data_IF_969130230759
#
_entry.id   IF_969130230759
#
_cell.length_a   1.000
_cell.length_b   1.000
_cell.length_c   1.000
_cell.angle_alpha   90.00
_cell.angle_beta   90.00
_cell.angle_gamma   90.00
#
_symmetry.space_group_name_H-M   'P 1'
#
loop_
_entity.id
_entity.type
_entity.pdbx_description
1 polymer ?
#
# COMPACT_ATOMS: atom_id res chain seq x y z
N UNK A 1 -19.66 26.53 32.05
CA UNK A 1 -19.02 26.43 30.77
C UNK A 1 -18.28 26.05 30.48
N UNK A 2 -16.93 26.13 30.66
CA UNK A 2 -15.38 25.51 30.22
C UNK A 2 -15.46 24.33 30.67
N UNK A 3 -16.13 23.57 31.51
CA UNK A 3 -15.97 22.30 32.47
C UNK A 3 -16.85 21.00 30.80
N UNK A 4 -18.37 21.86 30.57
CA UNK A 4 -18.75 21.09 29.87
C UNK A 4 -18.20 20.60 27.83
N UNK A 5 -17.11 21.86 28.13
CA UNK A 5 -16.67 22.08 26.30
C UNK A 5 -15.82 21.12 26.63
N UNK A 6 -14.68 21.03 27.44
CA UNK A 6 -13.44 20.06 27.87
C UNK A 6 -13.64 18.38 27.73
N UNK A 7 -14.60 18.10 28.64
CA UNK A 7 -15.76 17.00 28.81
C UNK A 7 -15.99 16.49 26.93
N UNK A 8 -16.61 17.49 26.63
CA UNK A 8 -17.22 17.17 25.13
C UNK A 8 -16.15 16.76 24.32
N UNK A 9 -15.09 17.77 24.48
CA UNK A 9 -13.21 17.37 23.23
C UNK A 9 -13.19 15.98 23.97
N UNK A 10 -13.08 15.66 24.99
CA UNK A 10 -12.37 14.63 25.67
C UNK A 10 -12.91 12.76 25.19
N UNK A 11 -14.33 13.34 24.99
CA UNK A 11 -15.28 12.27 24.90
C UNK A 11 -15.18 12.30 22.96
N UNK A 12 -15.19 13.21 22.87
CA UNK A 12 -15.57 13.12 20.97
C UNK A 12 -13.86 12.18 20.85
N UNK A 13 -12.80 12.77 21.38
CA UNK A 13 -11.16 12.22 20.78
C UNK A 13 -11.31 10.66 21.34
N UNK A 14 -12.00 9.88 22.35
CA UNK A 14 -11.65 8.92 22.94
C UNK A 14 -13.24 8.61 21.66
N UNK A 15 -13.93 8.60 21.12
CA UNK A 15 -14.93 8.03 20.03
C UNK A 15 -14.31 8.48 19.15
N UNK A 16 -13.54 9.39 18.78
CA UNK A 16 -12.49 8.94 17.44
C UNK A 16 -11.60 8.19 17.80
N UNK A 17 -10.74 8.03 18.86
CA UNK A 17 -9.54 7.19 18.71
C UNK A 17 -10.30 5.43 18.78
N UNK A 18 -11.68 5.53 19.52
CA UNK A 18 -12.10 4.10 19.63
C UNK A 18 -13.11 3.69 18.19
N UNK A 19 -13.23 4.46 17.54
CA UNK A 19 -13.23 4.54 16.11
C UNK A 19 -12.83 4.25 14.79
N UNK A 20 -11.81 4.05 15.41
CA UNK A 20 -10.16 4.39 14.35
C UNK A 20 -9.06 3.36 14.59
N UNK A 21 -9.90 2.06 15.12
CA UNK A 21 -8.48 0.73 15.40
C UNK A 21 -8.12 0.20 14.11
N UNK A 22 -7.29 1.09 13.23
CA UNK A 22 -6.81 0.98 12.01
C UNK A 22 -6.36 -1.15 12.01
N UNK A 23 -7.03 -1.71 11.50
CA UNK A 23 -6.01 -3.41 11.65
C UNK A 23 -4.80 -3.25 10.98
N UNK A 24 -3.59 -3.82 11.56
CA UNK A 24 -2.31 -3.65 11.32
C UNK A 24 -2.39 -4.95 10.70
N UNK A 25 -1.89 -4.26 8.95
CA UNK A 25 -1.87 -5.75 8.14
C UNK A 25 -0.42 -6.07 8.04
N UNK A 26 0.08 -7.01 8.40
CA UNK A 26 1.89 -7.56 8.74
C UNK A 26 2.37 -8.08 7.38
N UNK A 27 1.64 -8.90 6.54
CA UNK A 27 1.92 -8.86 5.02
C UNK A 27 2.34 -7.80 4.23
N UNK A 28 1.64 -6.50 3.98
CA UNK A 28 2.20 -4.90 3.64
C UNK A 28 3.56 -4.76 3.79
N UNK A 29 4.51 -5.15 4.98
CA UNK A 29 5.46 -4.61 5.35
C UNK A 29 6.15 -5.32 4.59
N UNK A 30 5.69 -6.53 4.28
CA UNK A 30 6.62 -7.89 3.57
C UNK A 30 6.39 -7.46 1.97
N UNK A 31 5.24 -6.90 1.51
CA UNK A 31 4.79 -6.33 0.15
C UNK A 31 5.67 -5.13 -0.18
N UNK A 32 6.01 -4.11 0.56
CA UNK A 32 6.44 -2.91 0.70
C UNK A 32 7.88 -3.27 0.68
N UNK A 33 8.71 -4.06 1.33
CA UNK A 33 10.17 -4.14 1.43
C UNK A 33 10.64 -4.78 0.22
N UNK A 34 9.25 -5.91 -0.45
CA UNK A 34 9.99 -6.04 -1.53
C UNK A 34 10.18 -4.75 -3.01
N UNK A 35 8.79 -4.04 -2.78
CA UNK A 35 8.52 -3.10 -3.70
C UNK A 35 9.95 -2.04 -4.42
N UNK A 36 9.91 -2.12 -2.46
CA UNK A 36 11.41 -0.89 -2.34
C UNK A 36 12.45 -1.29 -3.24
N UNK A 37 12.94 -2.73 -3.04
CA UNK A 37 13.79 -3.50 -4.04
C UNK A 37 13.53 -3.26 -5.48
N UNK A 38 12.67 -3.42 -5.86
CA UNK A 38 12.37 -3.57 -6.69
C UNK A 38 12.45 -2.44 -7.37
N UNK A 39 11.64 -1.26 -7.28
CA UNK A 39 11.58 -0.26 -7.66
C UNK A 39 13.42 0.31 -7.58
N UNK A 40 13.86 0.55 -6.33
CA UNK A 40 15.29 0.75 -6.70
C UNK A 40 15.92 0.06 -8.27
N UNK A 41 15.66 -1.18 -8.27
CA UNK A 41 16.57 -1.69 -9.82
C UNK A 41 15.73 -1.03 -10.48
N UNK A 42 14.43 -1.31 -11.03
CA UNK A 42 13.67 -0.46 -11.78
C UNK A 42 14.49 0.78 -12.24
N UNK A 43 14.16 2.11 -11.09
CA UNK A 43 14.16 3.07 -11.55
C UNK A 43 15.94 3.67 -11.52
N UNK A 44 16.53 3.15 -11.25
CA UNK A 44 18.42 2.32 -11.95
C UNK A 44 18.23 2.75 -12.96
N UNK A 45 17.66 1.31 -13.71
CA UNK A 45 17.41 1.16 -15.30
C UNK A 45 16.67 2.56 -15.82
N UNK A 46 15.64 3.10 -15.10
CA UNK A 46 14.90 3.94 -15.72
C UNK A 46 15.67 5.64 -16.32
N UNK A 47 16.36 5.74 -14.86
CA UNK A 47 16.97 6.90 -15.14
C UNK A 47 18.47 6.67 -15.62
N UNK A 48 19.00 5.77 -15.49
CA UNK A 48 20.57 5.34 -15.89
C UNK A 48 21.43 6.01 -14.80
N UNK A 49 20.79 6.37 -13.46
CA UNK A 49 21.76 6.81 -12.36
C UNK A 49 21.30 6.01 -11.39
N UNK A 50 22.50 6.24 -10.60
CA UNK A 50 22.17 5.62 -8.92
C UNK A 50 21.23 6.03 -8.52
N UNK A 51 20.42 5.46 -7.78
CA UNK A 51 19.15 5.54 -7.38
C UNK A 51 18.65 4.34 -5.64
N UNK A 52 18.71 4.84 -4.46
CA UNK A 52 18.33 4.35 -3.60
C UNK A 52 16.67 4.77 -3.22
N UNK A 53 15.86 3.91 -2.59
CA UNK A 53 14.35 3.52 -2.49
C UNK A 53 14.51 3.26 -0.68
N UNK A 54 13.82 3.78 0.28
CA UNK A 54 13.73 3.36 1.32
C UNK A 54 12.19 3.90 2.11
N UNK A 55 11.46 3.40 2.60
CA UNK A 55 10.32 2.97 3.31
C UNK A 55 10.10 3.84 4.41
N UNK A 56 9.95 5.22 4.99
CA UNK A 56 10.02 6.17 6.09
C UNK A 56 9.07 5.36 7.04
N UNK A 57 7.76 4.99 6.39
CA UNK A 57 6.71 4.27 7.39
C UNK A 57 5.64 4.25 6.23
N UNK A 58 4.93 3.18 7.31
CA UNK A 58 3.50 2.87 6.81
C UNK A 58 2.55 3.27 7.69
N UNK A 59 1.74 4.04 7.68
CA UNK A 59 0.58 4.45 8.58
C UNK A 59 -0.84 4.70 7.96
N UNK A 60 -1.55 4.50 9.13
CA UNK A 60 -3.69 4.13 8.79
C UNK A 60 -4.21 5.77 9.37
N UNK A 61 -4.48 6.31 8.56
CA UNK A 61 -5.13 7.38 8.33
C UNK A 61 -6.77 7.71 7.45
N UNK A 62 -7.47 8.93 8.13
CA UNK A 62 -8.29 9.16 7.36
C UNK A 62 -8.08 9.64 6.12
N UNK A 63 -8.80 9.37 4.94
CA UNK A 63 -8.46 9.88 3.55
C UNK A 63 -8.85 11.33 3.41
N UNK A 64 -9.60 11.70 4.40
CA UNK A 64 -9.73 13.45 4.58
C UNK A 64 -8.14 14.29 5.10
N UNK A 65 -7.71 13.62 6.03
CA UNK A 65 -6.49 13.77 6.63
C UNK A 65 -5.08 13.56 6.31
N UNK A 66 -5.16 12.44 5.28
CA UNK A 66 -3.88 12.20 3.97
C UNK A 66 -4.04 13.71 2.88
N UNK A 67 -4.72 13.90 2.55
CA UNK A 67 -5.37 14.78 1.45
C UNK A 67 -5.12 16.40 1.98
N UNK A 68 -5.32 16.52 3.44
CA UNK A 68 -5.07 17.66 4.11
C UNK A 68 -3.38 17.97 4.54
N UNK A 69 -2.94 16.57 4.63
CA UNK A 69 -1.29 16.81 5.01
C UNK A 69 -0.33 17.15 3.76
N UNK A 70 -1.10 16.67 2.42
CA UNK A 70 0.01 17.39 1.26
C UNK A 70 0.55 18.35 0.78
N UNK A 71 1.53 18.15 1.00
CA UNK A 71 2.58 19.55 0.86
C UNK A 71 2.34 20.11 -1.09
N UNK A 72 1.87 21.21 -1.33
CA UNK A 72 1.25 21.44 -2.22
C UNK A 72 2.65 22.53 -3.24
N UNK A 73 3.09 22.54 -4.49
CA UNK A 73 2.59 21.75 -5.25
C UNK A 73 2.67 19.93 -5.51
N UNK A 74 2.09 18.98 -5.63
CA UNK A 74 2.14 17.96 -5.88
C UNK A 74 1.64 16.98 -7.04
N UNK A 75 1.79 15.99 -7.21
CA UNK A 75 1.46 15.88 -8.61
C UNK A 75 1.05 14.02 -8.43
N UNK A 76 -0.33 14.30 -8.30
CA UNK A 76 -1.69 12.74 -7.72
C UNK A 76 -1.78 11.92 -8.76
N UNK A 77 -1.15 10.83 -9.31
CA UNK A 77 -1.86 9.70 -10.22
C UNK A 77 -2.76 9.04 -9.24
N UNK A 78 -4.07 8.75 -9.92
CA UNK A 78 -4.94 7.92 -9.64
C UNK A 78 -4.55 6.68 -10.48
N UNK A 79 -4.55 5.40 -9.76
CA UNK A 79 -4.42 3.68 -10.44
C UNK A 79 -5.45 3.03 -10.19
N UNK A 80 -5.85 1.91 -10.52
CA UNK A 80 -7.25 1.04 -10.49
C UNK A 80 -6.20 -0.37 -10.29
N UNK A 81 -6.85 -1.18 -9.23
CA UNK A 81 -6.38 -2.61 -8.81
C UNK A 81 -7.77 -3.38 -10.03
N UNK A 82 -6.96 -3.65 -10.52
CA UNK A 82 -8.15 -4.23 -12.06
C UNK A 82 -8.82 -5.11 -11.39
N UNK A 83 -8.45 -6.38 -10.40
CA UNK A 83 -9.09 -7.31 -10.01
C UNK A 83 -9.75 -7.04 -9.40
N UNK A 84 -9.57 -6.20 -7.90
CA UNK A 84 -10.46 -5.86 -6.92
C UNK A 84 -11.14 -4.51 -6.99
N UNK A 85 -11.87 -4.23 -8.10
CA UNK A 85 -11.90 -3.24 -9.00
C UNK A 85 -12.44 -1.47 -8.10
N UNK A 86 -11.17 -0.90 -7.71
CA UNK A 86 -11.29 -0.33 -6.80
C UNK A 86 -9.91 0.63 -7.52
N UNK A 87 -10.12 1.72 -6.47
CA UNK A 87 -8.59 2.58 -6.41
C UNK A 87 -7.33 2.99 -5.65
N UNK A 88 -6.67 3.04 -6.21
CA UNK A 88 -5.59 3.59 -5.05
C UNK A 88 -4.76 5.34 -5.63
N UNK A 89 -3.92 5.62 -4.50
CA UNK A 89 -3.39 7.18 -5.03
C UNK A 89 -2.07 7.06 -5.08
N UNK A 90 -1.05 7.27 -5.73
CA UNK A 90 0.00 7.53 -6.18
C UNK A 90 0.64 9.13 -5.47
N UNK A 91 0.87 9.68 -4.62
CA UNK A 91 1.62 11.30 -4.78
C UNK A 91 3.24 11.63 -4.99
N UNK A 92 3.41 12.41 -5.72
CA UNK A 92 4.74 12.45 -5.91
C UNK A 92 5.20 13.89 -5.53
N UNK A 93 6.29 14.58 -5.00
CA UNK A 93 6.53 15.32 -4.98
C UNK A 93 7.19 16.11 -5.88
N UNK A 94 6.91 17.75 -5.58
CA UNK A 94 8.10 18.34 -6.90
C UNK A 94 9.27 17.96 -7.12
N UNK A 95 9.99 17.99 -5.77
CA UNK A 95 11.44 17.86 -5.76
C UNK A 95 11.46 16.69 -6.88
N UNK A 96 11.12 15.40 -6.52
CA UNK A 96 11.08 14.38 -7.53
C UNK A 96 10.88 14.69 -8.34
N UNK A 97 9.73 14.66 -8.98
CA UNK A 97 9.33 15.57 -10.67
C UNK A 97 9.58 15.94 -11.66
N UNK A 98 10.95 17.23 -10.50
CA UNK A 98 12.13 17.96 -11.13
C UNK A 98 12.83 17.14 -11.54
N UNK A 99 13.66 16.07 -10.01
CA UNK A 99 14.93 15.16 -10.10
C UNK A 99 14.80 14.41 -11.28
N UNK A 100 13.37 13.49 -11.57
CA UNK A 100 13.67 12.94 -12.32
C UNK A 100 13.67 13.49 -14.27
N UNK A 101 12.93 14.53 -14.02
CA UNK A 101 12.88 15.06 -15.26
C UNK A 101 14.01 15.88 -15.96
N UNK A 102 14.40 16.07 -14.89
CA UNK A 102 16.28 16.91 -15.00
C UNK A 102 17.22 15.82 -15.53
N UNK A 103 17.22 14.52 -14.65
CA UNK A 103 17.97 13.37 -15.07
C UNK A 103 17.55 12.83 -16.64
N UNK A 104 16.53 12.57 -17.03
CA UNK A 104 16.17 11.91 -17.97
C UNK A 104 16.35 12.85 -19.46
N UNK A 105 16.16 14.76 -19.00
CA UNK A 105 17.03 15.22 -19.97
C UNK A 105 18.19 15.40 -20.14
N UNK A 106 19.36 14.81 -19.44
CA UNK A 106 20.77 14.78 -19.32
C UNK A 106 21.34 16.06 -18.44
N UNK A 107 20.58 16.23 -17.57
CA UNK A 107 20.84 17.68 -16.10
C UNK A 107 22.17 17.14 -15.52
N UNK A 108 23.56 18.25 -15.76
CA UNK A 108 24.45 17.99 -14.89
C UNK A 108 24.52 17.17 -13.53
N UNK A 109 25.68 16.48 -13.29
CA UNK A 109 25.32 16.21 -11.32
C UNK A 109 25.97 17.05 -10.90
N UNK A 110 25.70 17.79 -9.64
CA UNK A 110 26.58 18.92 -8.94
C UNK A 110 25.92 20.04 -9.34
N UNK A 111 25.42 20.50 -10.02
CA UNK A 111 24.99 22.02 -10.05
C UNK A 111 23.32 22.42 -9.64
N UNK A 112 23.84 23.05 -8.70
CA UNK A 112 22.65 24.14 -7.76
C UNK A 112 21.47 23.39 -7.57
N UNK A 113 21.15 23.37 -6.08
CA UNK A 113 19.35 22.96 -5.45
C UNK A 113 18.79 23.41 -6.98
N UNK A 114 18.00 22.19 -7.51
CA UNK A 114 16.86 22.75 -8.51
C UNK A 114 15.30 23.44 -7.55
N UNK A 115 15.60 24.49 -8.20
CA UNK A 115 14.67 25.77 -7.18
C UNK A 115 13.15 24.95 -8.08
N UNK A 116 12.15 24.85 -6.89
CA UNK A 116 10.68 24.57 -7.15
C UNK A 116 9.92 25.69 -7.60
N UNK A 117 9.91 25.94 -8.91
CA UNK A 117 9.02 26.94 -9.74
C UNK A 117 7.73 26.52 -9.22
N UNK A 118 7.27 27.34 -8.77
CA UNK A 118 5.59 27.05 -8.28
C UNK A 118 4.75 27.29 -9.64
N UNK A 119 5.38 27.03 -11.25
CA UNK A 119 5.13 27.19 -12.39
C UNK A 119 4.08 25.55 -12.48
N UNK A 120 2.90 25.79 -13.46
CA UNK A 120 1.94 24.54 -13.90
C UNK A 120 3.38 23.73 -14.39
N UNK A 121 3.10 22.20 -14.41
CA UNK A 121 4.04 21.15 -15.06
C UNK A 121 3.64 20.82 -16.92
N UNK A 122 4.78 20.94 -17.53
CA UNK A 122 4.45 21.27 -18.98
C UNK A 122 4.31 19.59 -19.57
N UNK A 123 3.32 19.43 -20.24
CA UNK A 123 3.02 18.02 -20.74
C UNK A 123 4.22 16.93 -20.81
N UNK A 124 5.31 17.25 -21.39
CA UNK A 124 6.44 16.70 -21.17
C UNK A 124 6.90 16.06 -20.06
N UNK A 125 6.62 16.90 -19.06
CA UNK A 125 6.92 16.40 -17.63
C UNK A 125 6.16 15.50 -17.29
N UNK A 126 4.85 15.98 -17.53
CA UNK A 126 4.14 14.97 -16.74
C UNK A 126 4.24 13.80 -17.75
N UNK A 127 4.37 13.43 -18.78
CA UNK A 127 4.64 12.46 -19.56
C UNK A 127 5.27 11.87 -18.96
N UNK A 128 7.21 11.52 -19.09
CA UNK A 128 8.07 11.58 -18.13
C UNK A 128 7.74 10.99 -16.78
N UNK A 129 7.17 11.69 -15.91
CA UNK A 129 6.35 11.42 -14.69
C UNK A 129 5.48 10.05 -15.28
N UNK A 130 4.18 10.29 -15.72
CA UNK A 130 3.75 8.81 -16.01
C UNK A 130 4.52 7.52 -16.31
N UNK A 131 5.17 7.66 -17.31
CA UNK A 131 6.15 7.02 -17.57
C UNK A 131 7.25 6.12 -16.46
N UNK A 132 7.77 6.58 -15.30
CA UNK A 132 7.72 6.49 -13.72
C UNK A 132 6.90 6.18 -13.16
N UNK A 133 5.90 6.52 -13.02
CA UNK A 133 4.46 5.99 -12.30
C UNK A 133 4.01 4.63 -12.98
N UNK A 134 4.04 4.23 -14.25
CA UNK A 134 3.77 3.27 -14.79
C UNK A 134 4.77 2.17 -14.42
N UNK A 135 5.84 2.28 -14.47
CA UNK A 135 6.56 1.49 -14.40
C UNK A 135 6.72 1.43 -12.36
N UNK A 136 6.52 2.02 -11.94
CA UNK A 136 6.26 1.71 -10.02
C UNK A 136 5.18 0.99 -9.89
N UNK A 137 3.88 1.36 -10.70
CA UNK A 137 2.65 0.43 -10.40
C UNK A 137 2.97 -0.80 -11.16
N UNK A 138 3.71 -1.39 -12.48
CA UNK A 138 4.07 -2.41 -12.86
C UNK A 138 4.79 -3.30 -11.66
N UNK A 139 6.23 -2.59 -10.82
CA UNK A 139 6.76 -3.76 -9.46
C UNK A 139 5.50 -3.64 -8.47
N UNK A 140 4.90 -2.72 -8.32
CA UNK A 140 3.73 -2.64 -7.31
C UNK A 140 3.54 -4.19 -7.22
N UNK A 141 2.71 -4.01 -8.71
CA UNK A 141 1.78 -5.35 -9.03
C UNK A 141 2.78 -6.68 -8.96
N UNK A 142 3.95 -6.73 -9.05
CA UNK A 142 4.93 -8.09 -8.90
C UNK A 142 5.33 -8.02 -7.22
N UNK A 143 5.14 -7.22 -6.52
CA UNK A 143 5.36 -7.08 -5.19
C UNK A 143 4.74 -7.73 -4.48
N UNK A 144 3.25 -7.59 -4.92
CA UNK A 144 1.70 -8.46 -4.44
C UNK A 144 1.59 -9.96 -4.67
N UNK A 145 2.18 -10.19 -5.65
CA UNK A 145 2.77 -11.58 -6.50
C UNK A 145 2.46 -12.83 -4.85
N UNK A 146 2.90 -12.87 -3.86
CA UNK A 146 3.13 -13.57 -2.80
C UNK A 146 1.83 -13.48 -2.24
N UNK A 147 1.21 -13.02 -2.32
CA UNK A 147 -0.02 -12.11 -1.76
C UNK A 147 -1.19 -13.06 -2.59
N UNK A 148 -1.42 -12.38 -3.36
CA UNK A 148 -2.26 -12.67 -5.09
C UNK A 148 -1.90 -11.30 -6.17
N UNK A 149 -1.90 -12.31 -7.04
CA UNK A 149 -2.04 -11.41 -8.41
C UNK A 149 -3.18 -10.36 -8.73
N UNK A 150 -2.39 -9.14 -8.83
CA UNK A 150 -2.88 -7.81 -9.17
C UNK A 150 -2.94 -7.24 -9.65
N UNK A 151 -3.26 -6.80 -10.88
CA UNK A 151 -2.60 -5.83 -12.18
C UNK A 151 -3.23 -4.19 -11.43
N UNK A 152 -1.80 -3.06 -10.62
CA UNK A 152 -1.97 -1.56 -10.99
C UNK A 152 -2.13 -1.07 -12.22
N UNK A 153 -3.05 -0.65 -12.17
CA UNK A 153 -3.42 0.40 -14.01
C UNK A 153 -3.47 1.91 -13.64
N UNK A 154 -2.46 2.43 -14.30
CA UNK A 154 -2.86 3.34 -14.21
C UNK A 154 -3.94 3.95 -14.63
N UNK A 155 -4.72 5.59 -14.36
CA UNK A 155 -5.89 5.81 -14.20
C UNK A 155 -5.58 7.47 -15.46
N UNK A 156 -5.42 8.49 -14.51
CA UNK A 156 -5.32 9.32 -14.59
C UNK A 156 -4.03 10.13 -13.62
N UNK A 157 -3.77 11.46 -14.21
CA UNK A 157 -2.85 12.15 -13.38
C UNK A 157 -3.61 13.59 -13.02
N UNK A 158 -3.43 13.58 -11.87
CA UNK A 158 -4.05 15.31 -10.87
C UNK A 158 -3.33 16.62 -10.40
N UNK A 159 -3.47 17.69 -10.59
CA UNK A 159 -2.29 18.24 -9.87
C UNK A 159 -3.38 19.31 -8.80
N UNK A 160 -4.65 18.66 -8.58
CA UNK A 160 -5.75 18.96 -7.83
C UNK A 160 -5.94 18.10 -7.25
N UNK A 161 -5.60 17.60 -5.43
CA UNK A 161 -6.44 17.03 -4.73
C UNK A 161 -7.68 16.96 -4.66
N UNK A 162 -8.72 18.09 -4.87
CA UNK A 162 -10.11 17.83 -5.53
C UNK A 162 -10.42 16.92 -6.12
N UNK A 163 -9.53 17.05 -7.55
CA UNK A 163 -10.31 15.98 -8.66
C UNK A 163 -9.41 14.55 -8.31
N UNK A 164 -8.89 14.49 -7.62
CA UNK A 164 -7.67 13.05 -7.14
C UNK A 164 -8.85 12.34 -5.69
N UNK A 165 -9.94 12.73 -5.69
CA UNK A 165 -10.85 12.08 -4.86
C UNK A 165 -11.22 11.12 -5.48
N UNK A 166 -10.43 10.19 -4.54
CA UNK A 166 -11.34 7.91 -4.93
C UNK A 166 -12.29 7.32 -3.83
N UNK A 167 -12.02 8.12 -2.65
CA UNK A 167 -13.07 7.30 -1.79
C UNK A 167 -13.71 8.51 -0.75
N UNK A 168 -14.55 8.14 -0.17
CA UNK A 168 -15.06 9.08 1.34
C UNK A 168 -13.87 9.51 2.14
N UNK A 169 -14.15 11.29 2.59
CA UNK A 169 -12.55 11.71 3.61
C UNK A 169 -12.37 11.10 4.98
N UNK A 170 -14.10 10.39 5.54
CA UNK A 170 -14.11 9.95 6.44
C UNK A 170 -13.28 8.39 6.39
N UNK A 171 -13.29 7.53 4.91
CA UNK A 171 -12.43 6.16 4.84
C UNK A 171 -11.22 6.25 5.39
N UNK A 172 -11.17 4.78 5.85
CA UNK A 172 -9.93 4.65 6.31
C UNK A 172 -8.90 4.46 5.08
N UNK A 173 -7.90 4.85 4.91
CA UNK A 173 -6.22 4.46 4.02
C UNK A 173 -5.45 3.82 4.79
N UNK A 174 -4.43 3.23 4.15
CA UNK A 174 -3.37 2.79 4.41
C UNK A 174 -2.08 3.63 3.78
N UNK A 175 -1.34 4.57 3.82
CA UNK A 175 -0.29 5.44 3.18
C UNK A 175 1.47 5.04 3.25
N UNK A 176 2.00 4.24 2.70
CA UNK A 176 3.18 4.59 2.89
C UNK A 176 4.30 5.47 1.90
N UNK A 177 4.97 5.88 2.97
CA UNK A 177 5.78 7.04 2.79
C UNK A 177 7.18 6.50 2.35
N UNK A 178 7.55 6.41 1.03
CA UNK A 178 8.94 6.22 0.36
C UNK A 178 9.74 7.28 -0.40
N UNK A 179 10.69 7.57 0.02
CA UNK A 179 11.87 8.27 0.24
C UNK A 179 12.53 7.36 -1.36
N UNK A 180 12.68 8.41 -2.36
CA UNK A 180 14.08 8.15 -3.96
C UNK A 180 14.81 9.45 -3.36
N UNK A 181 16.14 8.62 -3.20
CA UNK A 181 17.42 9.39 -3.54
C UNK A 181 18.37 9.18 -4.60
N UNK A 182 18.68 10.01 -5.50
CA UNK A 182 19.51 10.27 -6.45
C UNK A 182 20.53 11.35 -5.97
N UNK A 183 21.86 10.56 -5.49
CA UNK A 183 23.26 11.42 -5.12
C UNK A 183 22.51 12.84 -4.97
N UNK A 184 22.67 13.79 -5.24
CA UNK A 184 22.33 15.04 -4.93
C UNK A 184 20.82 15.58 -5.10
N UNK A 185 19.72 14.54 -5.43
CA UNK A 185 18.44 15.20 -5.63
C UNK A 185 17.49 13.53 -5.59
N UNK A 186 16.41 13.90 -4.96
CA UNK A 186 15.64 13.04 -5.18
C UNK A 186 14.17 13.91 -4.40
N UNK A 187 13.13 12.71 -3.98
CA UNK A 187 11.83 13.47 -3.04
C UNK A 187 11.01 12.22 -2.37
N UNK A 188 9.49 12.50 -2.61
CA UNK A 188 8.90 11.65 -1.58
C UNK A 188 8.16 10.87 -2.73
N UNK A 189 7.18 10.12 -2.79
CA UNK A 189 6.36 9.53 -3.06
C UNK A 189 5.68 8.70 -1.89
N UNK A 190 3.99 8.79 -1.94
CA UNK A 190 3.18 8.23 -0.78
C UNK A 190 2.42 7.44 -1.65
N UNK A 191 2.61 6.24 -1.63
CA UNK A 191 1.87 4.95 -2.08
C UNK A 191 0.29 4.92 -1.11
N UNK A 192 -0.85 5.52 -1.88
CA UNK A 192 -2.13 5.61 -0.74
C UNK A 192 -3.04 4.21 -1.32
N UNK A 193 -3.60 3.59 -0.15
CA UNK A 193 -4.30 2.38 -0.68
C UNK A 193 -5.84 2.49 0.54
N UNK A 194 -6.45 2.56 -0.22
CA UNK A 194 -7.70 2.69 0.79
C UNK A 194 -8.04 0.81 1.54
N UNK A 195 -8.63 0.96 2.12
CA UNK A 195 -9.23 -0.43 3.36
C UNK A 195 -9.68 -1.24 2.49
N UNK A 196 -10.96 -0.16 1.95
CA UNK A 196 -11.98 -1.14 1.06
C UNK A 196 -11.07 -1.60 -0.04
N UNK A 197 -10.26 -0.99 -0.46
CA UNK A 197 -9.43 -1.89 -1.89
C UNK A 197 -8.82 -2.34 -1.27
N UNK A 198 -8.30 -3.10 -0.31
CA UNK A 198 -7.77 -4.43 0.21
C UNK A 198 -8.67 -5.19 0.74
N UNK A 199 -10.26 -4.96 1.10
CA UNK A 199 -10.79 -5.89 1.63
C UNK A 199 -10.80 -7.19 0.94
N UNK A 200 -10.62 -7.85 -0.73
CA UNK A 200 -10.59 -8.72 -1.11
C UNK A 200 -9.53 -9.69 -0.57
N UNK A 201 -8.54 -9.19 -0.48
CA UNK A 201 -7.47 -9.77 0.33
C UNK A 201 -6.80 -10.15 1.67
N UNK A 202 -7.37 -8.74 2.44
CA UNK A 202 -7.51 -9.16 3.61
C UNK A 202 -7.25 -9.99 4.29
N UNK A 203 -7.93 -10.94 4.58
CA UNK A 203 -7.20 -12.23 4.97
C UNK A 203 -6.05 -13.26 4.79
N UNK A 204 -5.44 -12.54 4.43
CA UNK A 204 -4.30 -12.88 3.28
C UNK A 204 -3.17 -11.91 3.87
N UNK A 205 -3.40 -10.78 3.91
CA UNK A 205 -2.86 -9.21 4.11
C UNK A 205 -2.44 -9.57 5.83
N UNK A 206 -3.83 -10.33 6.35
CA UNK A 206 -3.74 -10.19 8.11
C UNK A 206 -2.78 -11.86 8.59
N UNK A 207 -2.48 -12.35 7.72
CA UNK A 207 -1.58 -13.48 8.02
C UNK A 207 -0.27 -13.41 8.51
N UNK A 208 0.83 -13.62 9.86
CA UNK A 208 1.62 -13.33 10.25
C UNK A 208 2.95 -14.22 9.42
N UNK A 209 3.76 -13.67 8.80
CA UNK A 209 4.64 -14.47 8.02
C UNK A 209 5.62 -15.24 9.09
N UNK A 210 5.55 -16.38 9.38
CA UNK A 210 6.27 -17.29 9.93
C UNK A 210 7.38 -18.05 9.04
N UNK A 211 8.16 -17.22 8.20
CA UNK A 211 9.42 -18.19 7.74
C UNK A 211 9.42 -18.99 6.54
N UNK A 212 8.55 -19.39 6.19
CA UNK A 212 8.21 -20.45 5.00
C UNK A 212 6.68 -19.93 4.71
N UNK A 213 6.82 -20.19 3.06
CA UNK A 213 5.84 -20.15 2.14
C UNK A 213 3.97 -20.83 3.05
N UNK A 214 3.86 -19.78 3.65
CA UNK A 214 2.10 -19.82 3.58
C UNK A 214 1.69 -19.76 2.56
N UNK A 215 1.65 -20.31 1.45
CA UNK A 215 1.13 -20.42 0.20
C UNK A 215 1.06 -21.30 -0.62
N UNK A 216 0.55 -22.19 -0.06
CA UNK A 216 -0.20 -23.90 -0.75
C UNK A 216 1.21 -24.99 -1.12
N UNK A 217 2.10 -25.51 0.34
CA UNK A 217 2.84 -26.21 0.03
C UNK A 217 1.54 -27.33 -0.17
N UNK A 218 1.33 -27.25 -1.60
CA UNK A 218 0.65 -28.50 -2.48
C UNK A 218 1.19 -30.33 -1.99
N UNK A 219 2.50 -29.88 -1.25
CA UNK A 219 3.11 -31.46 -1.25
C UNK A 219 2.41 -31.64 0.24
N UNK A 220 2.66 -30.69 1.41
CA UNK A 220 2.25 -31.11 2.66
C UNK A 220 1.00 -31.08 2.85
N UNK A 221 -0.33 -30.20 1.88
CA UNK A 221 -1.88 -30.29 1.60
C UNK A 221 -2.04 -31.99 0.76
N UNK A 222 -1.70 -32.04 0.25
CA UNK A 222 -1.60 -32.86 -0.30
C UNK A 222 -1.03 -34.90 0.07
N UNK A 223 -0.34 -34.69 1.36
CA UNK A 223 0.12 -36.12 2.36
C UNK A 223 -0.47 -35.90 3.04
N UNK A 224 -0.78 -34.93 3.85
CA UNK A 224 -2.18 -34.50 4.64
C UNK A 224 -3.05 -35.09 4.42
N UNK A 225 -4.07 -34.87 3.01
CA UNK A 225 -5.14 -35.70 2.86
C UNK A 225 -4.82 -37.24 2.37
N UNK A 226 -3.49 -37.47 2.06
CA UNK A 226 -3.36 -38.85 2.01
C UNK A 226 -3.58 -39.15 3.51
N UNK A 227 -2.79 -38.81 4.07
CA UNK A 227 -2.89 -39.40 5.77
C UNK A 227 -4.33 -39.08 6.19
N UNK A 228 -4.82 -38.11 6.10
CA UNK A 228 -6.55 -38.23 6.48
C UNK A 228 -7.29 -39.64 6.00
N UNK A 229 -6.96 -39.83 4.79
CA UNK A 229 -7.47 -40.96 3.90
C UNK A 229 -7.37 -42.17 4.46
N UNK A 230 -6.02 -42.09 5.13
CA UNK A 230 -5.44 -43.89 5.31
C UNK A 230 -5.60 -44.24 6.86
N UNK A 231 -6.49 -43.14 7.53
CA UNK A 231 -6.65 -42.81 9.45
C UNK A 231 -7.77 -44.00 9.67
N UNK A 232 -7.92 -44.81 9.61
CA UNK A 232 -9.20 -45.40 10.44
C UNK A 232 -9.59 -44.80 11.57
N UNK A 233 -10.86 -44.50 11.74
CA UNK A 233 -11.77 -44.19 12.56
C UNK A 233 -12.93 -45.01 13.28
N UNK A 234 -12.81 -45.13 14.85
CA UNK A 234 -13.73 -46.09 15.25
C UNK A 234 -14.64 -45.49 15.21
N UNK A 235 -15.74 -46.03 14.39
CA UNK A 235 -17.41 -45.52 14.58
C UNK A 235 -18.20 -45.97 15.55
N UNK A 236 -18.87 -46.08 16.75
CA UNK A 236 -19.27 -46.58 17.66
C UNK A 236 -21.04 -45.96 17.58
N UNK A 237 -21.76 -47.05 17.05
CA UNK A 237 -23.48 -46.75 17.02
C UNK A 237 -24.04 -46.90 18.17
N UNK A 238 -24.31 -45.99 19.41
CA UNK A 238 -25.01 -46.11 20.38
C UNK A 238 -26.61 -46.52 19.78
N UNK A 239 -27.24 -47.84 19.61
CA UNK A 239 -28.65 -47.95 19.50
C UNK A 239 -29.75 -47.55 20.56
N UNK A 240 -29.47 -48.25 21.68
CA UNK A 240 -30.02 -47.55 23.01
C UNK A 240 -28.91 -47.86 24.56
N UNK A 241 -29.36 -46.45 25.45
CA UNK A 241 -28.77 -46.67 26.48
C UNK A 241 -29.97 -46.87 27.37
N UNK A 242 -29.87 -48.13 28.37
CA UNK A 242 -30.73 -48.21 29.28
C UNK A 242 -30.17 -48.69 30.87
N UNK A 243 -30.47 -47.57 31.93
CA UNK A 243 -29.89 -48.10 33.26
C UNK A 243 -30.58 -48.88 33.72
N UNK A 244 -29.53 -49.97 34.46
CA UNK A 244 -30.39 -51.34 35.12
C UNK A 244 -29.75 -51.27 36.83
N UNK A 245 -30.89 -50.97 37.75
CA UNK A 245 -30.61 -51.06 38.83
C UNK A 245 -30.20 -52.77 39.11
N UNK A 246 -28.78 -52.49 39.84
CA UNK A 246 -28.22 -53.54 40.65
C UNK A 246 -29.11 -53.91 41.90
N UNK A 247 -30.19 -54.95 42.25
CA UNK A 247 -30.72 -54.76 43.70
C UNK A 247 -29.90 -55.36 44.41
#
# INVERSE_FOLDING_TARGET
EDEDYEMKTGVRAILNASMVSYERLPMLDIVFDRLIRMMATSLRNFTQDNVEVSLDNIESMRFGEYIDSLTLPTLLAVFKAEEWDNYGLMSVDSSLVYSIVDVLLGGRRGTAAMRIEGRPYTTIELNLVKDMIELILSDLSTSFDPVTSVNFAYDRLETNPRFATITRLSNAVIVAHLRIDMEDRGGKIDLMIPYATLEPVRDLLLQMFMGERYGRDTIWENHLMEQLWETDVEIKAILKERMISLG
#
